data_IF_696289662961
#
_entry.id   IF_696289662961
#
_cell.length_a   1.000
_cell.length_b   1.000
_cell.length_c   1.000
_cell.angle_alpha   90.00
_cell.angle_beta   90.00
_cell.angle_gamma   90.00
#
_symmetry.space_group_name_H-M   'P 1'
#
loop_
_entity.id
_entity.type
_entity.pdbx_description
1 polymer ?
#
# COMPACT_ATOMS: atom_id res chain seq x y z
N UNK A 1 24.35 -13.98 -14.09
CA UNK A 1 24.04 -15.42 -13.78
C UNK A 1 24.35 -15.00 -12.08
N UNK A 2 23.39 -14.84 -11.73
CA UNK A 2 23.76 -14.55 -9.72
C UNK A 2 24.23 -16.31 -9.43
N UNK A 3 25.15 -16.51 -8.85
CA UNK A 3 25.58 -17.37 -8.23
C UNK A 3 24.85 -17.75 -7.42
N UNK A 4 24.46 -19.20 -7.49
CA UNK A 4 23.82 -19.98 -5.89
C UNK A 4 24.78 -19.98 -4.84
N UNK A 5 24.55 -19.19 -4.21
CA UNK A 5 25.50 -19.31 -2.96
C UNK A 5 23.92 -20.10 -1.83
N UNK A 6 24.72 -21.19 -0.80
CA UNK A 6 24.75 -22.10 -0.04
C UNK A 6 24.07 -20.94 0.94
N UNK A 7 22.68 -21.28 1.10
CA UNK A 7 22.10 -20.28 2.12
C UNK A 7 22.76 -20.83 3.78
N UNK A 8 23.15 -19.82 4.44
CA UNK A 8 23.86 -19.99 5.72
C UNK A 8 22.87 -20.09 6.54
N UNK A 9 23.24 -20.71 7.84
CA UNK A 9 22.70 -21.70 8.68
C UNK A 9 22.27 -20.37 9.77
N UNK A 10 22.24 -19.21 9.71
CA UNK A 10 21.37 -17.53 9.99
C UNK A 10 20.04 -17.59 8.75
N UNK A 11 20.34 -17.55 7.88
CA UNK A 11 19.90 -17.60 6.85
C UNK A 11 18.49 -18.70 7.18
N UNK A 12 18.83 -19.85 6.80
CA UNK A 12 17.91 -21.19 7.43
C UNK A 12 17.02 -20.39 8.08
N UNK A 13 17.78 -20.16 9.33
CA UNK A 13 17.19 -20.32 10.61
C UNK A 13 16.27 -18.78 10.71
N UNK A 14 16.31 -17.72 10.14
CA UNK A 14 15.16 -16.80 9.62
C UNK A 14 14.57 -17.05 9.04
N UNK A 15 14.56 -17.79 7.32
CA UNK A 15 13.80 -18.25 6.79
C UNK A 15 12.42 -19.16 7.98
N UNK A 16 13.08 -19.90 8.54
CA UNK A 16 12.36 -20.75 8.85
C UNK A 16 11.01 -20.71 10.30
N UNK A 17 11.46 -18.74 10.62
CA UNK A 17 11.37 -18.33 11.70
C UNK A 17 10.02 -17.35 10.95
N UNK A 18 10.38 -17.02 9.69
CA UNK A 18 9.10 -16.14 9.01
C UNK A 18 8.35 -17.40 8.61
N UNK A 19 8.46 -18.43 8.24
CA UNK A 19 7.56 -19.49 7.52
C UNK A 19 6.99 -19.95 8.44
N UNK A 20 7.68 -20.48 9.79
CA UNK A 20 6.09 -20.70 10.63
C UNK A 20 5.48 -19.34 11.50
N UNK A 21 5.67 -18.04 11.60
CA UNK A 21 5.19 -16.83 12.17
C UNK A 21 4.07 -16.61 10.83
N UNK A 22 4.59 -16.70 10.11
CA UNK A 22 3.03 -16.65 8.87
C UNK A 22 2.26 -17.58 8.99
N UNK A 23 2.68 -18.65 9.25
CA UNK A 23 1.79 -20.25 9.44
C UNK A 23 0.54 -19.57 10.58
N UNK A 24 0.84 -19.12 11.82
CA UNK A 24 0.51 -19.04 12.83
C UNK A 24 -0.19 -17.49 11.93
N UNK A 25 0.16 -16.69 11.76
CA UNK A 25 0.01 -15.46 11.84
C UNK A 25 -1.37 -15.75 10.26
N UNK A 26 -1.26 -16.46 9.59
CA UNK A 26 -2.26 -16.71 8.49
C UNK A 26 -3.59 -17.57 8.79
N UNK A 27 -3.31 -19.08 9.90
CA UNK A 27 -4.26 -20.27 9.65
C UNK A 27 -4.34 -20.37 11.50
N UNK A 28 -4.07 -19.45 12.35
CA UNK A 28 -4.04 -19.42 13.69
C UNK A 28 -5.56 -19.13 14.05
N UNK A 29 -5.87 -19.84 15.37
CA UNK A 29 -4.42 -21.01 16.40
C UNK A 29 -4.87 -22.20 15.87
N UNK A 30 -3.32 -22.87 15.50
CA UNK A 30 -3.02 -23.51 15.47
C UNK A 30 -2.05 -24.55 16.12
N UNK A 31 -1.47 -25.83 16.49
CA UNK A 31 -1.17 -26.59 17.46
C UNK A 31 0.36 -26.69 16.40
N UNK A 32 1.12 -27.07 17.29
CA UNK A 32 2.91 -27.08 16.99
C UNK A 32 2.72 -28.51 16.02
N UNK A 33 2.02 -29.16 16.22
CA UNK A 33 1.58 -30.70 14.91
C UNK A 33 0.83 -29.96 13.68
N UNK A 34 0.09 -29.35 14.02
CA UNK A 34 -0.07 -28.52 12.51
C UNK A 34 0.47 -27.55 12.25
N UNK A 35 1.36 -26.40 12.61
CA UNK A 35 2.06 -26.06 11.93
C UNK A 35 3.51 -26.34 11.12
N UNK A 36 3.63 -28.30 12.01
CA UNK A 36 4.59 -28.95 11.04
C UNK A 36 4.18 -29.31 9.63
N UNK A 37 3.15 -29.86 9.99
CA UNK A 37 2.05 -30.38 8.57
C UNK A 37 1.84 -29.35 8.13
N UNK A 38 1.89 -28.29 8.24
CA UNK A 38 1.68 -26.69 7.04
C UNK A 38 2.56 -26.49 6.41
N UNK A 39 4.15 -26.62 7.48
CA UNK A 39 5.16 -26.21 6.66
C UNK A 39 6.15 -27.22 6.12
N UNK A 40 5.50 -28.34 6.24
CA UNK A 40 7.06 -29.16 5.76
C UNK A 40 8.37 -29.65 6.97
N UNK A 41 8.39 -28.69 8.26
CA UNK A 41 9.56 -28.51 8.65
C UNK A 41 9.46 -30.01 9.58
N UNK A 42 10.70 -30.18 10.45
CA UNK A 42 10.10 -31.16 11.73
C UNK A 42 9.73 -30.76 12.61
N UNK A 43 9.08 -31.67 13.57
CA UNK A 43 8.57 -31.62 14.86
C UNK A 43 10.02 -30.61 15.76
N UNK A 44 11.13 -30.97 15.78
CA UNK A 44 11.87 -30.63 16.47
C UNK A 44 12.64 -28.68 15.98
N UNK A 45 12.17 -28.54 14.83
CA UNK A 45 12.31 -27.02 14.31
C UNK A 45 11.28 -26.43 14.62
N UNK A 46 10.00 -26.78 14.21
CA UNK A 46 8.80 -26.19 14.87
C UNK A 46 9.03 -25.55 16.53
N UNK A 47 9.60 -26.40 17.34
CA UNK A 47 9.54 -26.25 19.00
C UNK A 47 10.46 -25.62 19.42
N UNK A 48 11.98 -25.42 18.38
CA UNK A 48 12.87 -24.14 18.54
C UNK A 48 12.22 -22.61 18.10
N UNK A 49 11.63 -22.80 17.20
CA UNK A 49 11.14 -21.88 16.14
C UNK A 49 9.93 -21.13 17.45
N UNK A 50 8.99 -21.84 17.23
CA UNK A 50 7.57 -21.54 18.14
C UNK A 50 8.67 -21.21 19.48
N UNK A 51 9.56 -21.33 20.45
CA UNK A 51 9.68 -20.66 21.95
C UNK A 51 10.52 -19.90 21.38
N UNK A 52 11.17 -19.21 20.85
CA UNK A 52 11.63 -18.38 20.06
C UNK A 52 10.28 -17.21 19.80
N UNK A 53 9.67 -17.94 19.06
CA UNK A 53 8.87 -16.43 18.66
C UNK A 53 8.06 -16.38 19.69
N UNK A 54 7.85 -17.22 21.20
CA UNK A 54 7.19 -16.87 22.73
C UNK A 54 8.01 -16.34 23.29
N UNK A 55 9.13 -16.41 23.19
CA UNK A 55 10.35 -15.66 23.83
C UNK A 55 10.34 -13.69 23.54
N UNK A 56 10.17 -13.61 22.40
CA UNK A 56 10.24 -12.46 21.19
C UNK A 56 8.78 -12.01 21.22
N UNK A 57 7.25 -12.48 22.00
CA UNK A 57 6.19 -11.95 21.89
C UNK A 57 5.63 -11.90 20.71
N UNK A 58 6.43 -12.67 19.39
CA UNK A 58 5.52 -12.60 18.05
C UNK A 58 4.26 -13.98 18.04
N UNK A 59 4.48 -14.64 18.76
CA UNK A 59 3.41 -16.14 19.75
C UNK A 59 3.29 -15.88 20.64
N UNK A 60 2.24 -16.94 20.67
CA UNK A 60 1.17 -17.18 22.46
C UNK A 60 0.85 -18.35 22.32
N UNK A 61 0.90 -19.05 23.74
CA UNK A 61 0.34 -19.99 23.74
C UNK A 61 -1.75 -19.55 24.49
N UNK A 62 -2.52 -20.04 23.63
CA UNK A 62 -3.91 -19.66 24.23
C UNK A 62 -4.62 -20.90 24.72
N UNK A 63 -4.18 -21.75 25.22
CA UNK A 63 -4.63 -23.58 25.54
C UNK A 63 -4.72 -24.49 24.88
N UNK A 64 -6.05 -25.00 25.37
CA UNK A 64 -6.02 -26.48 24.61
C UNK A 64 -6.90 -27.03 23.53
N UNK A 65 -6.51 -26.94 22.53
CA UNK A 65 -7.53 -26.92 21.36
C UNK A 65 -8.30 -28.55 21.35
N UNK A 66 -9.36 -28.67 20.35
CA UNK A 66 -9.99 -29.96 20.21
C UNK A 66 -9.61 -31.43 20.50
N UNK A 67 -9.53 -32.10 21.43
CA UNK A 67 -8.49 -33.54 21.32
C UNK A 67 -9.39 -34.60 20.24
N UNK A 68 -8.67 -35.29 19.18
CA UNK A 68 -9.14 -36.12 18.37
C UNK A 68 -8.74 -37.48 18.70
N UNK A 69 -8.56 -38.22 19.72
CA UNK A 69 -8.31 -39.04 20.62
C UNK A 69 -7.19 -39.04 20.90
N UNK A 70 -6.34 -38.63 21.81
CA UNK A 70 -5.33 -38.02 22.45
C UNK A 70 -4.98 -37.31 23.56
N UNK A 71 -3.88 -36.85 23.89
CA UNK A 71 -3.99 -35.53 24.50
C UNK A 71 -3.70 -34.09 23.48
N UNK A 72 -4.99 -33.07 24.71
CA UNK A 72 -5.34 -32.08 23.61
C UNK A 72 -4.10 -30.97 23.19
N UNK A 73 -3.97 -31.18 22.17
CA UNK A 73 -3.00 -29.91 21.70
C UNK A 73 -2.95 -28.64 22.48
N UNK A 74 -1.90 -27.75 22.21
CA UNK A 74 -2.09 -26.61 22.81
C UNK A 74 -1.90 -25.55 21.48
N UNK A 75 -2.64 -24.49 21.70
CA UNK A 75 -2.91 -24.08 20.63
C UNK A 75 -1.92 -22.56 20.10
N UNK A 76 -1.45 -22.29 19.43
CA UNK A 76 -0.55 -20.97 19.19
C UNK A 76 -1.81 -19.75 18.48
N UNK A 77 -1.32 -18.66 19.24
CA UNK A 77 -1.61 -17.84 18.09
C UNK A 77 -0.49 -16.41 17.97
N UNK A 78 -0.51 -15.47 16.88
CA UNK A 78 0.11 -14.38 17.13
C UNK A 78 -0.72 -13.23 17.95
N UNK A 79 0.01 -12.49 18.95
CA UNK A 79 -0.89 -11.74 19.83
C UNK A 79 -1.10 -10.78 19.28
N UNK A 80 -2.46 -10.13 19.30
CA UNK A 80 -3.01 -9.14 18.87
C UNK A 80 -2.22 -7.79 19.40
N UNK A 81 -1.67 -7.46 20.10
CA UNK A 81 -0.89 -6.68 21.75
C UNK A 81 0.64 -6.90 21.78
N UNK A 82 1.14 -7.80 21.17
CA UNK A 82 2.07 -8.18 21.89
C UNK A 82 3.51 -7.51 21.45
N UNK A 83 3.45 -6.71 20.52
CA UNK A 83 4.18 -5.86 19.63
C UNK A 83 3.73 -4.65 18.76
N UNK A 84 4.22 -3.49 19.25
CA UNK A 84 3.60 -2.92 17.99
C UNK A 84 4.53 -2.16 16.96
N UNK A 85 3.85 -1.71 15.68
CA UNK A 85 4.33 -1.33 14.83
C UNK A 85 3.91 0.56 14.85
N UNK A 86 4.51 1.38 14.44
CA UNK A 86 4.63 2.35 14.30
C UNK A 86 4.38 3.24 12.92
N UNK A 87 3.46 3.58 11.98
CA UNK A 87 3.12 4.13 10.89
C UNK A 87 3.06 5.26 10.87
N UNK A 88 3.95 5.71 9.65
CA UNK A 88 4.00 7.68 9.87
C UNK A 88 3.68 7.96 8.53
N UNK A 89 2.90 9.28 8.19
CA UNK A 89 2.62 9.65 6.98
C UNK A 89 3.14 10.69 7.02
N UNK A 90 4.26 11.60 6.48
CA UNK A 90 5.01 12.88 6.36
C UNK A 90 4.35 13.22 5.03
N UNK A 91 3.14 13.75 5.08
CA UNK A 91 1.75 14.35 4.58
C UNK A 91 1.98 15.94 3.91
N UNK A 92 1.68 16.80 3.29
CA UNK A 92 1.96 17.99 3.03
C UNK A 92 1.32 19.25 4.02
N UNK A 93 0.15 19.33 4.78
CA UNK A 93 -0.09 20.47 5.67
C UNK A 93 0.15 19.51 7.16
N UNK A 94 -0.07 18.15 7.24
CA UNK A 94 -0.11 17.71 8.62
C UNK A 94 1.05 16.32 8.30
N UNK A 95 1.62 16.08 9.63
CA UNK A 95 2.22 14.82 9.50
C UNK A 95 1.77 13.68 10.77
N UNK A 96 1.44 13.33 9.98
CA UNK A 96 0.31 11.80 11.23
C UNK A 96 1.01 10.77 11.57
N UNK A 97 1.13 10.35 12.41
CA UNK A 97 1.83 8.96 13.34
C UNK A 97 0.65 8.29 13.69
N UNK A 98 1.11 7.00 14.21
CA UNK A 98 -0.23 6.20 15.13
C UNK A 98 0.94 4.99 15.11
N UNK A 99 0.28 4.44 16.33
CA UNK A 99 0.70 3.00 17.07
C UNK A 99 -0.41 2.14 16.45
N UNK A 100 0.17 0.62 15.77
CA UNK A 100 -0.41 0.07 14.91
C UNK A 100 -0.66 -1.25 15.53
N UNK A 101 -1.25 -2.23 15.79
CA UNK A 101 -1.26 -3.22 16.51
C UNK A 101 -0.88 -4.12 15.33
N UNK A 102 -0.03 -5.14 15.28
CA UNK A 102 -0.05 -6.27 14.20
C UNK A 102 -1.13 -6.93 13.55
N UNK A 103 -2.62 -6.88 13.72
CA UNK A 103 -3.45 -6.54 12.96
C UNK A 103 -3.36 -5.66 12.14
N UNK A 104 -3.09 -4.05 12.33
CA UNK A 104 -3.71 -2.78 11.19
C UNK A 104 -4.63 -2.54 12.39
N UNK A 105 -4.71 -2.41 13.22
CA UNK A 105 -5.95 -1.18 14.38
C UNK A 105 -5.01 -0.40 14.83
N UNK A 106 -5.20 0.84 14.50
CA UNK A 106 -4.74 2.13 15.21
C UNK A 106 -5.21 2.21 16.59
N UNK A 107 -4.21 2.01 17.49
CA UNK A 107 -4.33 2.41 18.82
C UNK A 107 -4.38 3.79 19.47
N UNK A 108 -3.15 4.20 18.90
CA UNK A 108 -2.75 6.26 19.06
C UNK A 108 -2.59 6.62 17.64
N UNK A 109 -3.23 8.04 18.17
CA UNK A 109 -2.55 8.44 16.75
C UNK A 109 -2.34 10.10 16.98
N UNK A 110 -1.09 10.81 16.31
CA UNK A 110 -0.93 11.91 16.33
C UNK A 110 -0.66 12.37 15.71
N UNK A 111 -1.02 14.05 15.80
CA UNK A 111 -0.60 14.95 14.66
C UNK A 111 0.36 16.22 14.85
N UNK A 112 1.19 16.90 13.90
CA UNK A 112 1.76 17.68 13.61
C UNK A 112 1.55 18.65 12.69
N UNK A 113 0.96 19.97 13.00
CA UNK A 113 0.88 20.60 11.70
C UNK A 113 1.93 21.11 11.16
N UNK A 114 2.28 20.82 9.70
CA UNK A 114 3.67 20.91 8.98
C UNK A 114 4.00 21.68 7.32
N UNK A 115 2.41 22.28 7.45
CA UNK A 115 2.35 22.99 5.74
C UNK A 115 3.70 23.52 5.31
N UNK A 116 4.05 24.81 6.30
CA UNK A 116 4.99 25.57 5.54
C UNK A 116 6.37 24.89 5.77
N UNK A 117 6.77 23.95 6.62
CA UNK A 117 7.83 23.57 7.07
C UNK A 117 8.72 23.04 6.23
N UNK A 118 10.18 22.75 5.43
CA UNK A 118 10.96 22.31 4.83
C UNK A 118 12.24 21.93 5.76
N UNK A 119 13.08 21.68 4.75
CA UNK A 119 14.45 21.42 5.37
C UNK A 119 14.61 20.64 6.68
N UNK A 120 15.46 21.34 7.50
CA UNK A 120 15.81 20.77 9.26
C UNK A 120 14.40 21.16 9.60
N UNK A 121 13.70 21.74 9.44
CA UNK A 121 12.72 22.54 10.30
C UNK A 121 11.70 21.13 10.24
N UNK A 122 11.33 20.43 9.04
CA UNK A 122 10.21 19.27 8.67
C UNK A 122 10.61 18.29 9.06
N UNK A 123 12.04 17.68 8.97
CA UNK A 123 12.83 16.78 9.61
C UNK A 123 12.41 16.95 10.94
N UNK A 124 13.11 17.90 12.17
CA UNK A 124 12.80 18.36 13.40
C UNK A 124 11.38 17.88 13.45
N UNK A 125 10.22 17.97 13.04
CA UNK A 125 8.79 17.93 13.06
C UNK A 125 8.73 16.41 13.40
N UNK A 126 9.32 16.13 12.25
CA UNK A 126 8.97 14.31 11.98
C UNK A 126 9.55 13.49 13.20
N UNK A 127 10.73 14.20 13.55
CA UNK A 127 11.21 13.19 14.60
C UNK A 127 10.15 13.47 15.81
N UNK A 128 10.09 14.73 16.25
CA UNK A 128 8.94 15.22 17.05
C UNK A 128 7.63 14.41 16.97
N UNK A 129 7.36 14.08 15.93
CA UNK A 129 5.75 13.67 16.13
C UNK A 129 6.02 11.79 16.28
N UNK A 130 7.55 10.89 16.21
CA UNK A 130 7.73 10.24 16.02
C UNK A 130 7.63 9.86 17.98
N UNK A 131 8.96 10.67 18.48
CA UNK A 131 8.88 10.77 20.30
C UNK A 131 7.58 10.68 20.48
N UNK A 132 6.41 11.61 20.05
CA UNK A 132 4.97 11.57 20.60
C UNK A 132 4.51 10.31 20.46
N UNK A 133 4.43 9.87 19.89
CA UNK A 133 3.59 8.70 19.20
C UNK A 133 4.03 7.19 19.88
N UNK A 134 5.32 7.05 19.72
CA UNK A 134 6.53 6.08 20.21
C UNK A 134 5.78 5.92 21.99
N UNK A 135 6.03 7.29 22.84
CA UNK A 135 5.85 7.44 24.22
C UNK A 135 4.69 7.07 24.56
N UNK A 136 3.50 6.75 23.41
CA UNK A 136 2.08 6.12 23.92
C UNK A 136 2.08 4.82 23.55
N UNK A 137 3.19 4.36 23.21
CA UNK A 137 3.50 2.59 23.48
C UNK A 137 3.44 1.91 24.67
N UNK A 138 2.46 1.41 25.15
CA UNK A 138 2.24 0.09 26.40
C UNK A 138 2.96 -0.77 25.86
N UNK A 139 3.25 -1.44 25.02
CA UNK A 139 4.48 -2.68 24.38
C UNK A 139 5.45 -2.07 23.65
N UNK A 140 6.57 -2.89 23.39
CA UNK A 140 7.99 -3.02 22.55
C UNK A 140 7.50 -2.36 21.44
N UNK A 141 8.14 -1.39 20.67
CA UNK A 141 7.88 -0.95 19.33
C UNK A 141 8.66 -2.45 18.45
N UNK A 142 8.13 -2.38 17.09
CA UNK A 142 8.89 -3.66 15.90
C UNK A 142 9.41 -2.72 15.56
N UNK A 143 9.27 -1.92 14.86
CA UNK A 143 10.07 -0.95 13.84
C UNK A 143 8.80 0.16 13.68
N UNK A 144 9.60 0.95 12.74
CA UNK A 144 8.86 2.49 12.07
C UNK A 144 8.66 2.45 10.53
N UNK A 145 7.35 2.01 10.29
CA UNK A 145 7.03 2.14 8.66
C UNK A 145 6.95 4.06 8.64
N UNK A 146 7.03 4.37 7.69
CA UNK A 146 7.29 5.75 7.21
C UNK A 146 6.71 6.05 5.38
N UNK A 147 5.69 6.53 5.23
CA UNK A 147 5.45 6.86 4.10
C UNK A 147 5.64 8.81 3.82
N UNK A 148 6.77 8.94 2.86
CA UNK A 148 7.30 10.32 2.16
C UNK A 148 6.95 10.40 0.96
N UNK A 149 7.18 12.07 1.22
CA UNK A 149 6.89 12.75 -0.46
C UNK A 149 7.78 12.27 -1.27
N UNK A 150 7.56 12.37 -2.56
CA UNK A 150 8.30 12.19 -3.65
C UNK A 150 9.21 11.07 -3.77
N UNK A 151 10.93 11.15 -4.17
CA UNK A 151 11.17 10.03 -4.94
C UNK A 151 12.03 9.05 -3.50
N UNK A 152 11.95 8.16 -3.44
CA UNK A 152 12.54 7.41 -2.25
C UNK A 152 13.22 6.08 -2.70
N UNK A 153 14.33 6.23 -2.04
CA UNK A 153 15.12 4.81 -2.10
C UNK A 153 14.77 4.09 -0.83
N UNK A 154 13.92 2.84 -1.78
CA UNK A 154 13.13 2.27 -0.55
C UNK A 154 14.06 0.94 0.58
N UNK A 155 15.53 1.03 -0.74
CA UNK A 155 16.38 0.03 -0.34
C UNK A 155 17.50 0.29 1.14
N UNK A 156 17.47 1.86 1.10
CA UNK A 156 18.57 2.47 2.29
C UNK A 156 17.29 3.63 2.99
N UNK A 157 16.30 3.81 2.14
CA UNK A 157 15.58 4.36 3.82
C UNK A 157 15.53 6.01 3.13
N UNK A 158 16.34 6.58 2.00
CA UNK A 158 16.97 7.89 1.56
C UNK A 158 15.70 8.26 1.02
N UNK A 159 15.29 9.71 0.93
CA UNK A 159 14.54 10.48 0.49
C UNK A 159 15.56 11.19 -0.60
N UNK A 160 15.68 10.92 -1.91
CA UNK A 160 16.24 10.62 -3.07
C UNK A 160 16.04 12.84 -3.11
N UNK A 161 14.38 12.97 -3.36
CA UNK A 161 14.45 14.15 -3.90
C UNK A 161 12.69 13.84 -3.09
N UNK A 162 12.60 15.28 -2.26
CA UNK A 162 11.03 15.92 -2.24
C UNK A 162 10.92 17.15 -2.14
N UNK A 163 10.35 17.91 -3.33
CA UNK A 163 10.89 19.01 -3.56
C UNK A 163 10.14 20.41 -2.77
N UNK A 164 8.74 19.75 -2.22
CA UNK A 164 7.96 20.21 -1.26
C UNK A 164 9.13 20.98 -0.25
N UNK A 165 9.36 19.38 -0.03
CA UNK A 165 10.10 19.78 1.52
C UNK A 165 11.51 20.00 1.89
N UNK A 166 11.86 20.54 0.60
CA UNK A 166 13.63 20.90 0.49
C UNK A 166 14.56 19.97 0.43
N UNK A 167 14.33 18.44 0.49
CA UNK A 167 14.98 16.91 0.82
C UNK A 167 15.71 16.50 -0.17
N UNK A 168 17.08 16.84 0.09
CA UNK A 168 17.95 15.86 -1.04
C UNK A 168 18.57 15.26 -0.78
N UNK A 169 18.64 13.72 -0.70
CA UNK A 169 19.45 12.74 -0.43
C UNK A 169 19.51 12.56 1.18
N UNK A 170 18.49 12.76 1.76
CA UNK A 170 18.25 12.76 3.29
C UNK A 170 18.31 11.17 3.75
N UNK A 171 18.87 10.81 4.33
CA UNK A 171 19.27 9.20 4.90
C UNK A 171 18.28 8.99 6.03
N UNK A 172 16.74 9.43 5.60
CA UNK A 172 15.73 9.44 6.91
C UNK A 172 15.65 8.13 7.83
N UNK A 173 15.81 7.02 6.72
CA UNK A 173 15.82 5.80 7.65
C UNK A 173 16.95 5.53 8.37
N UNK A 174 18.20 6.03 8.16
CA UNK A 174 19.52 5.73 9.05
C UNK A 174 19.28 7.38 10.01
N UNK A 175 18.94 8.27 9.78
CA UNK A 175 18.24 9.28 11.16
C UNK A 175 17.54 8.68 12.20
N UNK A 176 16.67 8.05 11.35
CA UNK A 176 15.20 7.57 13.03
C UNK A 176 15.60 6.61 13.13
N UNK A 177 16.36 5.33 12.65
CA UNK A 177 17.15 4.27 13.28
C UNK A 177 18.19 4.55 14.14
N UNK A 178 19.22 5.46 13.83
CA UNK A 178 19.93 6.24 14.76
C UNK A 178 19.02 6.74 16.33
N UNK A 179 17.74 7.56 16.19
CA UNK A 179 17.57 7.85 17.25
C UNK A 179 16.79 7.06 18.03
N UNK A 180 15.70 6.12 17.46
CA UNK A 180 15.14 5.03 18.04
C UNK A 180 15.79 3.82 18.38
N UNK A 181 16.90 3.19 18.01
CA UNK A 181 16.93 2.04 18.03
C UNK A 181 16.79 0.80 17.49
N UNK A 182 15.49 1.32 16.21
CA UNK A 182 14.85 -0.21 15.96
C UNK A 182 14.56 -0.20 14.54
N UNK A 183 13.98 -1.27 14.11
CA UNK A 183 14.09 -1.26 12.53
C UNK A 183 13.22 -0.13 11.75
N UNK A 184 13.73 0.69 10.11
CA UNK A 184 12.57 2.19 9.70
C UNK A 184 12.70 1.13 7.97
N UNK A 185 11.98 1.68 7.90
CA UNK A 185 11.48 1.43 6.18
C UNK A 185 10.72 2.64 5.74
N UNK A 186 11.30 3.04 4.81
CA UNK A 186 10.74 4.53 4.11
C UNK A 186 10.32 3.82 2.87
N UNK A 187 8.86 4.31 2.70
CA UNK A 187 8.41 4.23 1.34
C UNK A 187 7.61 5.68 0.64
N UNK A 188 7.64 6.30 -0.41
CA UNK A 188 7.08 7.09 -1.05
C UNK A 188 5.37 6.70 -1.06
N UNK A 189 4.66 7.98 -0.33
CA UNK A 189 3.66 8.23 0.35
C UNK A 189 2.28 7.40 -0.39
N UNK A 190 2.41 7.42 -1.82
CA UNK A 190 1.22 6.50 -3.03
C UNK A 190 1.53 5.54 -2.71
N UNK A 191 2.80 4.75 -2.66
CA UNK A 191 3.18 3.67 -2.97
C UNK A 191 2.45 2.97 -1.67
N UNK A 192 2.76 3.26 -0.06
CA UNK A 192 2.17 3.13 0.74
C UNK A 192 0.58 3.08 0.74
N UNK A 193 -0.07 4.20 0.42
CA UNK A 193 -1.15 3.82 0.16
C UNK A 193 -1.78 2.50 -0.69
N UNK A 194 -1.01 2.24 -1.65
CA UNK A 194 -1.24 1.31 -1.98
C UNK A 194 -1.24 -0.22 -1.76
N UNK A 195 0.05 -0.29 -0.82
CA UNK A 195 -0.03 -1.04 -0.04
C UNK A 195 -1.36 -1.41 0.90
N UNK A 196 -1.70 -0.09 1.68
CA UNK A 196 -2.78 -0.56 2.28
C UNK A 196 -3.91 -1.08 1.67
N UNK A 197 -4.13 -0.34 0.50
CA UNK A 197 -5.56 -0.68 -0.45
C UNK A 197 -5.21 -2.58 -0.90
N UNK A 198 -3.84 -2.68 -0.83
CA UNK A 198 -3.97 -4.12 -1.51
C UNK A 198 -3.99 -5.30 -0.20
N UNK A 199 -3.71 -4.64 0.89
CA UNK A 199 -3.87 -4.97 2.40
C UNK A 199 -5.14 -5.34 3.01
N UNK A 200 -5.86 -4.09 3.12
CA UNK A 200 -6.89 -4.14 3.92
C UNK A 200 -8.31 -4.18 3.48
N UNK A 201 -8.44 -4.26 2.02
CA UNK A 201 -9.58 -4.29 1.30
C UNK A 201 -9.86 -5.81 0.64
N UNK A 202 -11.04 -6.41 0.58
CA UNK A 202 -11.71 -7.63 0.84
C UNK A 202 -11.28 -8.05 -0.58
N UNK A 203 -11.22 -7.03 -1.73
CA UNK A 203 -11.54 -7.33 -2.97
C UNK A 203 -9.62 -7.56 -3.53
N UNK A 204 -9.47 -8.71 -3.22
CA UNK A 204 -8.05 -9.44 -3.75
C UNK A 204 -7.70 -9.33 -5.17
N UNK A 205 -7.50 -8.39 -6.20
CA UNK A 205 -6.69 -8.71 -7.29
C UNK A 205 -5.49 -8.43 -6.79
N UNK A 206 -4.52 -9.25 -7.79
CA UNK A 206 -3.04 -9.18 -7.94
C UNK A 206 -2.17 -8.02 -8.43
N UNK A 207 -3.11 -7.66 -9.14
CA UNK A 207 -2.48 -5.87 -9.83
C UNK A 207 -3.96 -4.54 -9.36
N UNK A 208 -3.43 -3.66 -9.31
CA UNK A 208 -4.07 -2.19 -8.42
C UNK A 208 -2.87 -1.28 -8.43
N UNK A 209 -4.12 -0.08 -8.84
CA UNK A 209 -3.31 0.98 -8.87
C UNK A 209 -4.11 1.87 -7.72
N UNK A 210 -3.19 2.55 -7.02
CA UNK A 210 -4.04 3.94 -6.31
C UNK A 210 -3.15 5.13 -6.75
N UNK A 211 -4.39 5.93 -6.86
CA UNK A 211 -4.01 7.15 -7.09
C UNK A 211 -4.27 8.04 -6.04
N UNK A 212 -3.29 8.86 -5.52
CA UNK A 212 -3.70 9.44 -4.10
C UNK A 212 -3.39 11.04 -4.98
N UNK A 213 -4.61 11.37 -4.53
CA UNK A 213 -4.86 13.10 -5.17
C UNK A 213 -5.08 13.93 -4.21
N UNK A 214 -4.12 14.48 -3.60
CA UNK A 214 -4.10 15.43 -2.61
C UNK A 214 -3.16 16.72 -2.74
N UNK A 215 -2.45 17.52 -2.31
CA UNK A 215 -1.73 18.55 -2.69
C UNK A 215 -0.87 18.67 -3.60
N UNK A 216 -0.46 17.28 -4.04
CA UNK A 216 -0.07 16.71 -4.97
C UNK A 216 -0.62 15.56 -5.54
N UNK A 217 -0.27 14.45 -6.75
CA UNK A 217 -1.03 13.37 -7.45
C UNK A 217 0.29 12.82 -7.27
N UNK A 218 0.45 11.49 -6.82
CA UNK A 218 1.27 10.10 -7.18
C UNK A 218 0.29 8.78 -7.46
N UNK A 219 0.98 7.86 -7.75
CA UNK A 219 0.47 6.90 -7.90
C UNK A 219 1.14 5.35 -7.38
N UNK A 220 0.51 4.95 -6.62
CA UNK A 220 1.32 3.20 -6.29
C UNK A 220 1.16 2.10 -6.90
N UNK A 221 1.55 1.41 -7.77
CA UNK A 221 1.00 0.28 -8.44
C UNK A 221 1.39 -1.33 -7.55
N UNK A 222 0.77 -2.05 -8.00
CA UNK A 222 1.36 -3.20 -7.52
C UNK A 222 0.58 -4.25 -8.07
N UNK A 223 1.32 -4.97 -9.04
CA UNK A 223 1.49 -6.21 -9.68
C UNK A 223 1.89 -7.45 -9.48
N UNK A 224 1.24 -8.41 -9.53
CA UNK A 224 1.49 -9.73 -9.32
C UNK A 224 1.70 -9.91 -7.70
N UNK A 225 0.67 -9.56 -6.64
CA UNK A 225 0.78 -8.77 -5.40
C UNK A 225 1.86 -7.83 -4.65
N UNK A 226 2.70 -7.81 -5.68
CA UNK A 226 4.10 -6.66 -5.27
C UNK A 226 3.88 -5.18 -5.56
N UNK A 227 4.77 -4.66 -5.04
CA UNK A 227 4.67 -3.34 -5.35
C UNK A 227 5.57 -3.04 -6.16
N UNK A 228 5.33 -2.21 -7.39
CA UNK A 228 6.33 -2.06 -8.62
C UNK A 228 6.73 -0.28 -8.57
N UNK A 229 8.18 -0.49 -8.06
CA UNK A 229 9.04 0.43 -7.80
C UNK A 229 9.53 1.32 -8.79
N UNK A 230 9.63 0.67 -10.22
CA UNK A 230 10.51 0.83 -11.00
C UNK A 230 12.35 0.35 -10.97
N UNK A 231 12.75 0.91 -11.97
CA UNK A 231 14.31 0.58 -11.56
C UNK A 231 15.19 1.76 -10.90
N UNK A 232 14.56 3.15 -10.15
CA UNK A 232 14.94 3.84 -9.66
C UNK A 232 14.15 4.76 -8.53
N UNK A 233 12.50 3.65 -8.36
CA UNK A 233 12.03 3.49 -7.35
C UNK A 233 11.14 5.23 -7.68
N UNK A 234 10.60 5.24 -9.13
CA UNK A 234 9.96 6.26 -9.46
C UNK A 234 8.97 5.97 -9.87
N UNK A 235 8.35 4.98 -9.89
CA UNK A 235 7.28 4.52 -11.03
C UNK A 235 6.30 5.56 -9.62
N UNK A 236 5.16 5.91 -10.69
CA UNK A 236 4.10 6.57 -10.27
C UNK A 236 4.13 8.17 -9.86
N UNK A 237 5.51 8.40 -10.35
CA UNK A 237 5.04 10.02 -10.35
C UNK A 237 4.71 10.31 -11.50
N UNK A 238 3.22 10.03 -11.83
CA UNK A 238 2.14 10.55 -12.89
C UNK A 238 1.88 11.97 -12.81
N UNK A 239 2.03 12.65 -11.69
CA UNK A 239 1.58 14.01 -11.04
C UNK A 239 2.29 14.97 -11.94
N UNK A 240 3.60 14.66 -12.14
CA UNK A 240 4.80 15.39 -13.16
C UNK A 240 5.01 15.18 -14.62
N UNK A 241 3.39 13.88 -14.65
CA UNK A 241 3.50 14.18 -16.63
C UNK A 241 2.86 15.39 -16.73
N UNK A 242 3.37 15.73 -18.39
CA UNK A 242 3.29 17.52 -18.98
C UNK A 242 2.17 17.38 -19.53
N UNK A 243 0.94 17.70 -19.13
CA UNK A 243 -0.52 17.57 -19.48
C UNK A 243 -0.74 18.96 -20.58
N UNK A 244 -0.13 19.84 -20.23
CA UNK A 244 -0.24 21.28 -20.93
C UNK A 244 0.78 21.78 -21.39
N UNK A 245 1.77 22.01 -21.81
CA UNK A 245 2.69 22.09 -22.04
C UNK A 245 2.66 24.29 -21.89
N UNK A 246 1.90 24.78 -22.22
CA UNK A 246 1.36 26.04 -21.88
C UNK A 246 1.06 26.52 -20.41
N UNK A 247 0.64 25.31 -19.61
CA UNK A 247 0.40 25.72 -18.47
C UNK A 247 1.24 26.65 -17.00
N UNK A 248 0.25 26.49 -16.29
CA UNK A 248 1.68 26.66 -15.11
C UNK A 248 2.46 26.16 -14.62
N UNK A 249 3.72 27.00 -13.85
CA UNK A 249 4.89 26.31 -13.58
C UNK A 249 4.13 25.37 -12.46
N UNK A 250 5.18 24.17 -12.47
CA UNK A 250 4.88 22.91 -11.64
C UNK A 250 6.04 23.27 -10.36
N UNK A 251 6.49 23.04 -8.89
CA UNK A 251 7.15 22.81 -8.54
C UNK A 251 8.08 22.25 -8.45
N UNK A 252 8.06 20.93 -9.56
CA UNK A 252 9.39 19.95 -10.01
C UNK A 252 9.99 20.69 -11.26
N UNK A 253 9.66 22.35 -11.57
CA UNK A 253 10.63 23.05 -12.67
C UNK A 253 9.58 23.06 -14.28
N UNK A 254 8.57 22.17 -14.31
CA UNK A 254 8.30 22.11 -15.77
C UNK A 254 6.87 22.75 -15.99
N UNK A 255 6.37 23.17 -16.78
CA UNK A 255 4.94 23.72 -16.80
C UNK A 255 4.13 23.02 -17.49
N UNK A 256 2.88 23.26 -16.68
CA UNK A 256 1.59 22.18 -17.37
C UNK A 256 1.62 20.60 -16.94
N UNK A 257 2.41 20.15 -15.66
CA UNK A 257 2.40 19.07 -15.75
C UNK A 257 0.54 18.69 -14.76
N UNK A 258 0.52 16.90 -14.43
CA UNK A 258 -1.22 17.43 -14.28
C UNK A 258 -1.44 17.60 -13.33
N UNK A 259 -0.22 17.79 -11.81
CA UNK A 259 -0.59 18.18 -10.77
C UNK A 259 -1.00 19.58 -10.58
N UNK A 260 -0.64 20.67 -11.74
CA UNK A 260 -1.19 21.82 -11.55
C UNK A 260 -2.41 22.11 -12.10
N UNK A 261 -2.91 20.73 -12.85
CA UNK A 261 -4.32 20.99 -13.72
C UNK A 261 -5.35 20.60 -12.70
N UNK A 262 -4.98 19.08 -11.69
CA UNK A 262 -6.33 18.30 -11.18
C UNK A 262 -5.66 17.51 -9.46
N UNK A 263 -4.92 18.50 -9.08
CA UNK A 263 -4.52 18.75 -7.59
C UNK A 263 -5.72 18.79 -6.94
N UNK A 264 -5.69 19.21 -5.82
CA UNK A 264 -6.73 19.81 -4.43
C UNK A 264 -5.89 21.65 -4.44
N UNK A 265 -4.43 21.25 -4.25
CA UNK A 265 -3.82 22.73 -4.90
C UNK A 265 -4.08 23.36 -6.01
N UNK A 266 -4.74 22.83 -6.98
CA UNK A 266 -5.22 23.25 -8.51
C UNK A 266 -5.96 23.70 -8.35
N UNK A 267 -7.46 22.85 -7.78
CA UNK A 267 -8.09 23.14 -7.62
C UNK A 267 -8.65 24.50 -6.57
N UNK A 268 -7.98 24.15 -5.57
CA UNK A 268 -8.22 25.73 -4.38
C UNK A 268 -7.51 27.00 -5.34
N UNK A 269 -6.51 27.13 -6.02
CA UNK A 269 -6.08 28.13 -6.28
C UNK A 269 -6.79 28.88 -7.19
N UNK A 270 -7.53 27.78 -8.16
CA UNK A 270 -8.49 28.50 -9.17
C UNK A 270 -9.45 28.82 -8.51
N UNK A 271 -10.05 28.35 -7.46
CA UNK A 271 -11.09 28.88 -6.35
C UNK A 271 -10.56 30.35 -5.99
N UNK A 272 -9.52 30.23 -5.34
CA UNK A 272 -9.51 31.40 -4.75
C UNK A 272 -9.12 32.84 -5.82
N UNK A 273 -8.49 32.26 -6.92
CA UNK A 273 -8.55 33.23 -7.85
C UNK A 273 -10.35 33.93 -8.48
N UNK A 274 -10.86 32.84 -8.67
CA UNK A 274 -12.16 33.31 -9.11
C UNK A 274 -12.85 34.08 -7.85
N UNK A 275 -12.59 33.55 -6.66
CA UNK A 275 -13.59 34.86 -5.44
C UNK A 275 -12.77 35.71 -5.01
N UNK A 276 -11.14 35.82 -5.38
CA UNK A 276 -10.89 37.20 -4.97
C UNK A 276 -10.44 36.95 -3.03
N UNK A 277 -10.39 35.98 -2.81
CA UNK A 277 -10.18 35.48 -1.21
C UNK A 277 -9.55 33.66 -1.42
N UNK A 278 -9.29 33.30 -0.46
CA UNK A 278 -8.66 32.29 0.63
C UNK A 278 -10.00 31.13 0.24
N UNK A 279 -10.03 29.93 -0.31
CA UNK A 279 -10.77 29.42 -0.21
C UNK A 279 -10.17 27.46 0.31
N UNK A 280 -10.82 27.18 1.29
CA UNK A 280 -10.36 25.85 2.08
C UNK A 280 -10.91 25.37 1.36
N UNK A 281 -10.72 23.50 1.34
CA UNK A 281 -11.43 22.16 1.28
C UNK A 281 -12.85 21.88 1.73
N UNK A 282 -12.97 22.39 2.63
CA UNK A 282 -14.17 21.94 3.54
C UNK A 282 -15.25 22.87 2.72
N UNK A 283 -14.50 24.15 2.73
CA UNK A 283 -15.65 25.14 2.15
C UNK A 283 -16.12 24.64 0.37
N UNK A 284 -14.80 24.39 -0.42
CA UNK A 284 -14.96 23.66 -1.59
C UNK A 284 -16.02 22.61 -1.71
N UNK A 285 -15.72 21.73 -1.03
CA UNK A 285 -16.72 20.35 -0.60
C UNK A 285 -18.08 20.88 -0.56
N UNK A 286 -18.29 21.45 0.79
CA UNK A 286 -19.70 22.18 0.93
C UNK A 286 -20.38 23.04 -0.19
N UNK A 287 -19.64 23.70 -1.15
CA UNK A 287 -20.32 24.56 -2.02
C UNK A 287 -20.36 23.45 -2.95
N UNK A 288 -19.69 22.84 -3.66
CA UNK A 288 -19.68 21.34 -4.24
C UNK A 288 -21.17 20.92 -4.20
N UNK A 289 -21.31 20.40 -3.14
CA UNK A 289 -22.59 19.26 -2.71
C UNK A 289 -23.69 20.38 -2.93
N UNK A 290 -23.44 21.83 -2.29
CA UNK A 290 -25.06 22.93 -2.81
C UNK A 290 -25.19 22.83 -4.26
N UNK A 291 -23.55 22.53 -5.28
CA UNK A 291 -24.09 22.55 -6.79
C UNK A 291 -24.05 23.83 -6.89
N UNK A 292 -22.91 24.62 -6.35
CA UNK A 292 -22.15 25.80 -7.09
C UNK A 292 -21.49 25.71 -8.41
N UNK A 293 -21.88 26.37 -9.68
CA UNK A 293 -21.93 25.45 -11.27
C UNK A 293 -20.13 26.62 -11.10
N UNK A 294 -19.91 27.20 -10.32
CA UNK A 294 -18.14 27.26 -10.73
C UNK A 294 -17.53 26.51 -9.58
N UNK A 295 -18.05 25.92 -8.64
CA UNK A 295 -16.78 24.44 -8.20
C UNK A 295 -17.16 23.41 -8.48
N UNK A 296 -18.31 23.55 -9.08
CA UNK A 296 -18.69 22.17 -10.22
C UNK A 296 -18.21 22.07 -11.17
N UNK A 297 -17.74 23.27 -11.97
CA UNK A 297 -16.64 22.95 -13.33
C UNK A 297 -15.11 22.78 -13.08
N UNK A 298 -14.87 23.51 -12.02
CA UNK A 298 -13.26 23.21 -11.71
C UNK A 298 -12.97 21.75 -11.19
N UNK A 299 -13.87 21.22 -10.28
CA UNK A 299 -13.86 20.09 -9.74
C UNK A 299 -13.79 19.20 -10.44
N UNK A 300 -15.01 19.11 -11.21
CA UNK A 300 -15.21 18.00 -12.24
C UNK A 300 -14.28 18.27 -13.67
N UNK A 301 -13.70 19.73 -14.10
CA UNK A 301 -12.58 19.69 -15.23
C UNK A 301 -11.11 19.06 -14.53
N UNK A 302 -10.99 19.20 -13.13
CA UNK A 302 -9.97 19.00 -12.40
C UNK A 302 -9.72 17.26 -12.65
N UNK A 303 -11.03 16.36 -12.18
CA UNK A 303 -11.27 14.85 -12.82
C UNK A 303 -10.98 14.77 -14.00
N UNK A 304 -11.68 15.33 -15.39
CA UNK A 304 -11.37 15.31 -16.62
C UNK A 304 -9.98 15.17 -16.64
N UNK A 305 -9.24 15.74 -16.59
CA UNK A 305 -7.85 16.44 -16.31
C UNK A 305 -6.70 14.50 -16.09
N UNK A 306 -7.15 14.76 -15.13
CA UNK A 306 -6.67 13.21 -14.20
C UNK A 306 -7.55 11.97 -14.85
N UNK A 307 -8.75 12.15 -15.35
CA UNK A 307 -8.57 10.45 -16.52
C UNK A 307 -8.07 10.76 -17.75
N UNK A 308 -7.62 11.52 -18.36
CA UNK A 308 -6.82 11.69 -19.32
C UNK A 308 -5.85 11.28 -19.41
N UNK A 309 -4.98 11.53 -18.13
CA UNK A 309 -3.59 11.20 -17.58
C UNK A 309 -3.48 9.72 -17.70
N UNK A 310 -5.05 9.03 -16.97
CA UNK A 310 -4.97 7.81 -16.44
C UNK A 310 -5.50 6.89 -17.85
N UNK A 311 -6.28 7.35 -18.90
CA UNK A 311 -5.93 6.68 -19.64
C UNK A 311 -4.67 6.17 -20.14
N UNK A 312 -3.66 6.92 -19.79
CA UNK A 312 -2.29 6.36 -20.39
C UNK A 312 -1.99 4.86 -19.60
N UNK A 313 -2.64 5.30 -18.20
CA UNK A 313 -1.83 4.09 -17.32
C UNK A 313 -2.75 2.86 -17.79
N UNK A 314 -4.34 3.00 -18.13
CA UNK A 314 -5.10 2.15 -18.57
C UNK A 314 -3.81 0.72 -19.68
N UNK A 315 -3.62 1.90 -21.03
CA UNK A 315 -3.47 1.28 -21.50
C UNK A 315 -1.80 0.58 -21.83
N UNK A 316 -1.10 1.07 -20.80
CA UNK A 316 -0.03 0.51 -20.63
C UNK A 316 0.45 -0.37 -20.03
N UNK A 317 -0.38 -0.78 -18.78
CA UNK A 317 -0.63 -1.60 -17.92
C UNK A 317 -1.50 -2.45 -18.14
N UNK A 318 -2.97 -2.45 -18.29
CA UNK A 318 -4.23 -3.29 -17.99
C UNK A 318 -4.33 -3.55 -17.01
N UNK A 319 -4.33 -2.53 -15.84
CA UNK A 319 -4.63 -3.01 -14.23
C UNK A 319 -6.46 -3.04 -14.37
N UNK A 320 -7.04 -3.77 -13.71
CA UNK A 320 -8.80 -3.82 -13.62
C UNK A 320 -8.73 -2.91 -12.95
N UNK A 321 -8.38 -2.69 -11.55
CA UNK A 321 -8.51 -1.90 -10.39
C UNK A 321 -7.98 -0.67 -9.83
N UNK A 322 -8.49 0.08 -10.01
CA UNK A 322 -7.99 1.93 -9.88
C UNK A 322 -9.09 2.36 -8.81
N UNK A 323 -8.34 2.58 -7.97
CA UNK A 323 -8.53 3.16 -6.61
C UNK A 323 -8.23 4.97 -6.39
N UNK A 324 -9.19 5.88 -6.18
CA UNK A 324 -9.09 7.37 -6.02
C UNK A 324 -9.00 7.66 -4.67
N UNK A 325 -7.47 7.54 -4.15
CA UNK A 325 -7.56 8.28 -2.24
C UNK A 325 -7.28 10.00 -2.78
N UNK A 326 -7.19 10.36 -1.12
CA UNK A 326 -6.28 11.39 -0.68
C UNK A 326 -7.62 12.73 -0.69
N UNK A 327 -7.33 13.62 -0.70
CA UNK A 327 -8.18 15.17 -0.26
C UNK A 327 -9.08 15.19 -1.64
N UNK A 328 -9.08 14.77 -2.87
CA UNK A 328 -9.92 15.12 -3.75
C UNK A 328 -11.21 14.29 -4.08
N UNK A 329 -10.96 12.97 -3.22
CA UNK A 329 -11.90 12.02 -2.89
C UNK A 329 -13.19 12.25 -2.08
N UNK A 330 -13.19 12.96 -1.08
CA UNK A 330 -14.02 13.78 -1.04
C UNK A 330 -15.16 14.56 -1.72
N UNK A 331 -15.00 14.58 -3.02
CA UNK A 331 -16.16 15.25 -3.92
C UNK A 331 -16.85 14.12 -4.66
N UNK A 332 -17.11 13.07 -3.79
CA UNK A 332 -17.96 11.57 -4.18
C UNK A 332 -17.72 11.42 -5.95
N UNK A 333 -18.80 10.39 -5.91
CA UNK A 333 -19.11 9.70 -7.38
C UNK A 333 -19.25 10.66 -8.19
N UNK A 334 -19.73 11.85 -8.42
CA UNK A 334 -19.40 13.01 -9.43
C UNK A 334 -18.04 13.22 -10.03
N UNK A 335 -17.27 13.54 -9.09
CA UNK A 335 -15.77 13.81 -9.25
C UNK A 335 -15.29 12.02 -9.66
N UNK A 336 -15.54 10.79 -9.48
CA UNK A 336 -15.46 9.52 -9.59
C UNK A 336 -15.18 9.65 -11.22
N UNK A 337 -16.95 9.64 -11.62
CA UNK A 337 -17.63 9.79 -12.96
C UNK A 337 -16.48 10.41 -13.87
N UNK A 338 -16.05 11.79 -13.62
CA UNK A 338 -15.50 12.35 -14.32
C UNK A 338 -14.23 12.16 -15.04
N UNK A 339 -13.37 11.15 -13.42
CA UNK A 339 -12.16 10.78 -14.21
C UNK A 339 -12.37 9.43 -15.19
N UNK A 340 -13.60 8.83 -14.78
CA UNK A 340 -13.96 7.30 -14.88
C UNK A 340 -14.26 7.72 -16.78
N UNK A 341 -15.60 8.70 -16.67
CA UNK A 341 -15.79 9.11 -18.07
C UNK A 341 -14.53 9.37 -19.45
N UNK A 342 -13.72 10.12 -18.50
CA UNK A 342 -12.39 10.99 -19.38
C UNK A 342 -11.92 9.91 -19.56
N UNK A 343 -11.20 8.78 -19.01
CA UNK A 343 -10.51 7.75 -18.71
C UNK A 343 -10.59 6.47 -19.85
N UNK A 344 -12.20 6.40 -19.86
CA UNK A 344 -12.65 5.47 -21.04
C UNK A 344 -12.86 6.12 -22.31
N UNK A 345 -13.23 7.37 -22.31
CA UNK A 345 -13.27 8.15 -23.34
C UNK A 345 -11.55 7.95 -24.54
N UNK A 346 -10.82 7.92 -23.33
CA UNK A 346 -9.07 7.94 -24.03
C UNK A 346 -8.54 6.81 -24.14
N UNK A 347 -9.50 5.43 -23.61
CA UNK A 347 -8.86 4.19 -23.47
C UNK A 347 -9.18 3.32 -24.63
N UNK A 348 -8.72 2.43 -25.21
CA UNK A 348 -9.28 1.21 -26.01
C UNK A 348 -10.62 0.37 -25.35
N UNK A 349 -11.66 0.34 -26.25
CA UNK A 349 -13.20 0.22 -25.50
C UNK A 349 -13.05 -0.97 -24.77
N UNK A 350 -12.49 -2.31 -24.95
CA UNK A 350 -12.14 -3.54 -24.69
C UNK A 350 -11.65 -3.40 -23.38
N UNK A 351 -10.31 -2.19 -23.41
CA UNK A 351 -9.42 -2.48 -22.19
C UNK A 351 -10.50 -1.57 -20.44
N UNK A 352 -11.38 -0.22 -21.18
CA UNK A 352 -11.84 0.68 -20.48
C UNK A 352 -13.27 -0.27 -20.32
N UNK A 353 -13.60 -1.04 -20.61
CA UNK A 353 -14.94 -2.04 -20.14
C UNK A 353 -14.45 -2.90 -19.09
N UNK A 354 -12.87 -3.20 -18.91
CA UNK A 354 -12.37 -4.33 -17.79
C UNK A 354 -12.42 -3.56 -16.94
N UNK A 355 -12.10 -2.03 -17.42
CA UNK A 355 -11.60 -1.58 -16.17
C UNK A 355 -12.39 -0.90 -15.31
N UNK A 356 -12.76 -0.87 -13.36
CA UNK A 356 -13.06 -0.07 -12.65
C UNK A 356 -12.59 0.73 -11.65
N UNK A 357 -13.25 1.91 -11.40
CA UNK A 357 -12.73 2.97 -11.09
C UNK A 357 -13.56 2.97 -9.40
N UNK A 358 -12.90 3.42 -8.52
CA UNK A 358 -13.16 3.35 -6.77
C UNK A 358 -13.01 4.27 -6.13
N UNK A 359 -13.67 4.44 -5.13
CA UNK A 359 -12.76 5.58 -4.14
C UNK A 359 -12.47 5.04 -3.61
N UNK A 360 -11.03 4.83 -2.59
CA UNK A 360 -10.27 4.27 -1.37
C UNK A 360 -11.21 4.81 -0.26
N UNK A 361 -11.46 3.96 0.91
CA UNK A 361 -12.40 4.31 1.87
C UNK A 361 -11.79 4.21 2.73
N UNK A 362 -9.90 3.52 3.09
CA UNK A 362 -9.43 3.75 3.92
C UNK A 362 -8.80 4.63 4.94
N UNK A 363 -9.11 4.98 6.38
CA UNK A 363 -8.71 6.09 7.03
C UNK A 363 -7.33 6.14 7.14
N UNK A 364 -6.24 7.08 7.13
CA UNK A 364 -4.87 7.18 7.69
C UNK A 364 -4.36 5.84 6.82
N UNK A 365 -4.62 6.15 5.74
CA UNK A 365 -4.42 5.07 4.35
C UNK A 365 -2.93 4.50 4.37
N UNK A 366 -2.02 6.12 4.36
CA UNK A 366 -0.63 6.23 4.36
C UNK A 366 -0.02 5.58 5.59
N UNK A 367 -0.40 5.99 6.72
CA UNK A 367 0.03 5.43 8.01
C UNK A 367 0.23 3.63 7.56
N UNK A 368 -0.95 3.31 7.68
CA UNK A 368 -1.78 1.56 7.56
C UNK A 368 -0.74 1.04 6.28
N UNK A 369 -0.38 1.85 5.21
CA UNK A 369 0.64 1.29 4.46
C UNK A 369 1.95 1.37 4.57
N UNK A 370 2.54 2.28 4.97
CA UNK A 370 3.69 2.28 6.19
C UNK A 370 4.22 1.07 7.04
N UNK A 371 2.90 1.06 7.85
CA UNK A 371 2.98 -0.10 8.93
C UNK A 371 3.30 -1.98 7.95
N UNK A 372 2.52 -1.57 6.72
CA UNK A 372 2.13 -3.01 6.13
C UNK A 372 3.69 -2.96 5.40
N UNK A 373 4.06 -2.04 5.24
CA UNK A 373 5.63 -2.22 4.42
C UNK A 373 6.59 -2.67 5.61
N UNK A 374 6.56 -2.32 7.07
CA UNK A 374 7.47 -2.75 8.27
C UNK A 374 6.77 -4.34 8.43
N UNK A 375 5.74 -4.61 8.21
CA UNK A 375 5.58 -5.84 8.80
C UNK A 375 5.77 -6.89 7.35
N UNK A 376 5.57 -6.81 6.47
CA UNK A 376 6.47 -7.42 5.19
C UNK A 376 7.82 -7.22 5.01
N UNK A 377 8.74 -6.23 5.33
CA UNK A 377 9.93 -6.29 5.46
C UNK A 377 10.55 -7.04 6.77
N UNK A 378 10.23 -6.74 7.91
CA UNK A 378 10.64 -6.87 9.08
C UNK A 378 10.05 -8.65 9.20
N UNK A 379 9.33 -8.84 9.69
CA UNK A 379 8.19 -10.25 9.69
C UNK A 379 8.24 -10.89 8.30
N UNK A 380 8.26 -10.42 7.50
CA UNK A 380 7.70 -11.74 5.83
C UNK A 380 6.44 -11.85 5.74
N UNK A 381 5.96 -10.91 6.88
CA UNK A 381 4.07 -10.96 7.20
C UNK A 381 2.92 -10.07 6.09
N UNK A 382 2.44 -10.23 5.54
CA UNK A 382 1.29 -9.57 4.79
C UNK A 382 0.05 -9.40 6.19
N UNK A 383 0.14 -7.88 6.45
CA UNK A 383 -0.72 -7.21 7.14
C UNK A 383 -2.71 -7.96 7.29
N UNK A 384 -2.82 -8.87 7.86
CA UNK A 384 -4.41 -9.01 7.42
C UNK A 384 -5.21 -8.39 8.38
N UNK A 385 -6.35 -7.76 8.27
CA UNK A 385 -7.20 -7.44 9.08
C UNK A 385 -8.04 -8.51 10.13
N UNK A 386 -8.29 -8.94 11.39
CA UNK A 386 -9.42 -9.55 12.01
C UNK A 386 -10.40 -10.52 11.35
N UNK A 387 -11.25 -9.23 10.63
CA UNK A 387 -12.30 -9.65 10.19
C UNK A 387 -12.24 -10.25 8.55
N UNK A 388 -11.45 -10.71 8.25
CA UNK A 388 -11.07 -11.39 6.81
C UNK A 388 -9.87 -12.51 7.35
N UNK A 389 -9.97 -12.79 8.43
CA UNK A 389 -9.61 -14.22 9.14
C UNK A 389 -10.97 -15.50 9.32
N UNK A 390 -10.69 -16.57 8.42
CA UNK A 390 -11.55 -17.86 8.95
C UNK A 390 -12.29 -17.76 10.05
N UNK A 391 -13.39 -18.09 10.62
CA UNK A 391 -14.02 -17.83 11.79
C UNK A 391 -13.55 -19.36 11.83
N UNK A 392 -13.27 -19.78 13.52
CA UNK A 392 -12.92 -21.31 13.65
C UNK A 392 -14.23 -22.02 13.60
N UNK A 393 -14.38 -23.22 12.13
CA UNK A 393 -15.69 -23.66 12.16
C UNK A 393 -16.34 -23.23 11.06
N UNK A 394 -16.29 -22.09 10.15
CA UNK A 394 -16.83 -22.13 8.90
C UNK A 394 -16.48 -23.40 7.89
N UNK A 395 -17.51 -23.97 6.87
CA UNK A 395 -16.97 -24.80 6.48
C UNK A 395 -16.55 -24.58 4.83
N UNK A 396 -15.40 -23.16 4.63
CA UNK A 396 -14.37 -22.74 3.61
C UNK A 396 -13.51 -23.48 2.98
N UNK A 397 -13.31 -25.07 4.11
CA UNK A 397 -12.30 -25.29 3.86
C UNK A 397 -12.64 -26.69 3.16
N UNK A 398 -13.59 -26.51 2.24
CA UNK A 398 -13.46 -28.06 1.03
C UNK A 398 -13.67 -27.53 -0.27
N UNK A 399 -13.09 -26.15 -0.28
CA UNK A 399 -13.72 -25.99 -1.69
C UNK A 399 -12.26 -25.73 -2.60
N UNK A 400 -10.72 -25.70 -1.42
CA UNK A 400 -9.77 -26.03 -2.57
C UNK A 400 -9.07 -27.91 -2.91
N UNK A 401 -10.38 -28.08 -3.22
CA UNK A 401 -10.14 -29.62 -4.45
C UNK A 401 -9.57 -28.57 -5.80
N UNK A 402 -8.69 -29.27 -6.64
CA UNK A 402 -8.28 -29.44 -7.19
C UNK A 402 -9.05 -29.35 -8.39
N UNK A 403 -8.67 -28.36 -9.69
CA UNK A 403 -10.30 -28.74 -10.83
C UNK A 403 -9.25 -30.16 -11.65
N UNK A 404 -10.32 -31.05 -11.31
CA UNK A 404 -10.02 -32.68 -12.31
C UNK A 404 -10.46 -32.12 -13.56
N UNK A 405 -9.10 -32.11 -14.35
CA UNK A 405 -9.32 -32.38 -16.00
C UNK A 405 -9.78 -33.22 -16.63
N UNK A 406 -11.02 -33.21 -17.07
CA UNK A 406 -12.04 -34.49 -17.51
C UNK A 406 -10.92 -35.13 -18.70
N UNK A 407 -10.36 -36.62 -18.54
CA UNK A 407 -9.78 -36.79 -19.32
C UNK A 407 -11.05 -37.26 -20.80
N UNK A 408 -10.03 -36.79 -22.01
CA UNK A 408 -10.53 -37.70 -22.94
C UNK A 408 -11.18 -36.71 -24.38
N UNK A 409 -10.01 -35.58 -25.36
CA UNK A 409 -10.02 -35.63 -25.77
C UNK A 409 -8.44 -36.40 -27.24
N UNK A 410 -9.44 -37.05 -28.24
CA UNK A 410 -7.61 -37.97 -29.00
C UNK A 410 -7.23 -37.06 -29.79
N UNK A 411 -6.15 -36.78 -30.16
CA UNK A 411 -5.40 -35.87 -31.00
C UNK A 411 -5.81 -36.22 -32.70
N UNK A 412 -6.41 -35.10 -33.37
CA UNK A 412 -6.33 -35.70 -34.77
C UNK A 412 -6.01 -34.14 -35.07
N UNK A 413 -5.16 -33.86 -36.10
CA UNK A 413 -4.73 -32.91 -37.15
C UNK A 413 -3.24 -33.74 -37.64
N UNK A 414 -3.28 -34.76 -38.83
CA UNK A 414 -2.33 -34.62 -39.04
C UNK A 414 -2.12 -33.87 -40.92
N UNK A 415 -0.91 -32.80 -40.94
CA UNK A 415 -0.81 -32.19 -41.97
C UNK A 415 -0.45 -33.23 -43.24
N UNK A 416 -1.09 -32.75 -43.88
CA UNK A 416 -1.12 -33.51 -45.30
C UNK A 416 -0.51 -32.32 -46.20
N UNK A 417 0.90 -32.75 -47.01
CA UNK A 417 1.88 -32.13 -48.24
C UNK A 417 1.10 -32.47 -49.54
N UNK A 418 1.27 -31.16 -50.05
CA UNK A 418 0.92 -31.59 -51.05
C UNK A 418 1.28 -30.06 -51.73
N UNK A 419 2.46 -29.47 -52.32
CA UNK A 419 3.44 -30.20 -53.54
C UNK A 419 2.32 -30.17 -55.20
N UNK A 420 3.22 -28.52 -55.31
CA UNK A 420 3.24 -29.11 -57.29
C UNK A 420 2.69 -27.38 -57.59
N UNK A 421 3.69 -26.78 -58.49
CA UNK A 421 3.79 -26.42 -59.55
C UNK A 421 2.96 -25.29 -59.84
N UNK A 422 3.35 -24.17 -60.75
CA UNK A 422 3.40 -23.20 -62.15
C UNK A 422 2.06 -22.58 -62.15
N UNK A 423 2.56 -21.36 -62.81
CA UNK A 423 1.87 -20.08 -63.61
C UNK A 423 2.25 -19.07 -63.02
#
# INVERSE_FOLDING_TARGET
>A
MEGTTKATLRETREHNERLVLATIYDQGPISRAEAARLTGLTRTTISDVVDRLIETGLAREIGRGPSTGGKAPILLEVPHGGRLLVGVDLGDRVFTAATVSLRGEILHRVEVPSEDADGDEALGLALELMDRVIATADKPVLGVGIGAPGLVDTTVGTVVEAVKRNWRNLPLGAIVTGRFGVPVYVANDSQAAALAEHVFTETRGANLIVIKVGQGIGAGVVLNGQLFQGDRFGAGEIGHTVMDPKGDVCRCGRRGCLETLASARAVLTRLTTLRGEPVSMEQAIADFELGDPAVCRIVLDAGTRLGEAVASLIGALHVRRIVLSGTMAAFGDPWLQAVDAAASSRSLASLAADTTFELGRIDDIVVLGASALLMTRELGLNLRPLHSLPRPGSPANEAAAEPTVPAGVPPRLAIAERGGLAG
#
